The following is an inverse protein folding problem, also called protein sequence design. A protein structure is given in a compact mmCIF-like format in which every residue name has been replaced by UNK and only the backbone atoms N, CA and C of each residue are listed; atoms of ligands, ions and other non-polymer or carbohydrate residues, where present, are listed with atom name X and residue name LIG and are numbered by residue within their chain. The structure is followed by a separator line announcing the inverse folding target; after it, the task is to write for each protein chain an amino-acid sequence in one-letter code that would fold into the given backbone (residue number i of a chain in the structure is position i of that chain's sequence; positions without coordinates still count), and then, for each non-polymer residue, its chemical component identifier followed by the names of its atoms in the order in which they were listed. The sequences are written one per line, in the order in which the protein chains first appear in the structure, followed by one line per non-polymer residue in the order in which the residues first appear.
data_IF_493000390289
#
_entry.id   IF_493000390289
#
_cell.length_a   1.000
_cell.length_b   1.000
_cell.length_c   1.000
_cell.angle_alpha   90.00
_cell.angle_beta   90.00
_cell.angle_gamma   90.00
#
_symmetry.space_group_name_H-M   'P 1'
#
loop_
_entity.id
_entity.type
_entity.pdbx_description
1 polymer ?
#
# COMPACT_ATOMS: atom_id res chain seq x y z
N UNK A 1 -8.23 -4.44 -15.01
CA UNK A 1 -8.31 -3.86 -13.56
C UNK A 1 -8.77 -4.87 -13.14
N UNK A 2 -8.27 -4.54 -11.96
CA UNK A 2 -8.95 -5.97 -10.71
C UNK A 2 -10.24 -5.00 -9.71
N UNK A 3 -10.92 -5.53 -9.91
CA UNK A 3 -12.44 -5.30 -9.10
C UNK A 3 -11.71 -4.97 -7.72
N UNK A 4 -11.97 -3.59 -7.16
CA UNK A 4 -11.64 -3.15 -5.59
C UNK A 4 -13.29 -3.73 -4.94
N UNK A 5 -13.39 -4.72 -3.99
CA UNK A 5 -14.50 -5.03 -3.00
C UNK A 5 -14.67 -4.21 -1.84
N UNK A 6 -13.70 -3.83 -1.36
CA UNK A 6 -13.44 -2.60 0.07
C UNK A 6 -13.87 -0.77 -0.59
N UNK A 7 -14.23 -0.25 0.31
CA UNK A 7 -14.33 1.23 -0.02
C UNK A 7 -13.13 1.54 0.06
N UNK A 8 -13.06 2.79 -1.22
CA UNK A 8 -11.67 3.33 -1.63
C UNK A 8 -11.64 4.75 -0.53
N UNK A 9 -10.63 4.92 0.06
CA UNK A 9 -10.61 5.87 1.10
C UNK A 9 -9.85 6.99 0.14
N UNK A 10 -8.73 6.63 -0.48
CA UNK A 10 -7.69 7.28 -1.21
C UNK A 10 -7.17 6.66 -2.75
N UNK A 11 -6.67 7.28 -3.67
CA UNK A 11 -5.97 6.79 -4.63
C UNK A 11 -4.60 7.37 -5.46
N UNK A 12 -3.69 6.53 -5.25
CA UNK A 12 -2.39 6.86 -6.08
C UNK A 12 -2.13 6.09 -7.26
N UNK A 13 -2.37 6.63 -8.56
CA UNK A 13 -1.87 5.80 -9.69
C UNK A 13 -2.76 4.38 -9.56
N UNK A 14 -1.98 3.12 -9.43
CA UNK A 14 -2.31 1.58 -9.46
C UNK A 14 -2.53 1.23 -7.83
N UNK A 15 -2.73 2.45 -7.32
CA UNK A 15 -2.44 1.92 -5.52
C UNK A 15 -3.98 2.21 -4.81
N UNK A 16 -4.90 1.52 -4.45
CA UNK A 16 -5.79 2.42 -3.38
C UNK A 16 -5.75 1.88 -1.88
N UNK A 17 -5.98 3.17 -1.03
CA UNK A 17 -6.24 2.79 0.60
C UNK A 17 -7.73 2.86 0.34
N UNK A 18 -7.89 1.74 1.03
CA UNK A 18 -9.07 0.90 1.64
C UNK A 18 -9.67 0.87 3.06
N UNK A 19 -11.02 0.82 4.07
CA UNK A 19 -10.79 0.54 4.79
C UNK A 19 -10.15 -1.13 5.44
N UNK A 20 -10.35 -1.71 4.64
CA UNK A 20 -9.30 -2.91 4.96
C UNK A 20 -7.45 -2.93 4.43
N UNK A 21 -7.07 -1.95 4.26
CA UNK A 21 -5.67 -1.44 3.89
C UNK A 21 -5.15 -0.85 2.39
N UNK A 22 -4.44 -1.68 1.88
CA UNK A 22 -4.03 -1.10 0.31
C UNK A 22 -4.13 -2.57 -0.44
N UNK A 23 -4.94 -1.86 -1.96
CA UNK A 23 -4.93 -3.03 -2.80
C UNK A 23 -4.24 -2.29 -4.04
N UNK A 24 -4.03 -3.17 -5.34
CA UNK A 24 -3.69 -2.67 -6.50
C UNK A 24 -4.34 -3.19 -7.38
N UNK A 25 -4.86 -1.89 -8.13
CA UNK A 25 -6.18 -2.00 -9.29
C UNK A 25 -4.90 -2.70 -10.66
N UNK A 26 -4.38 -3.09 -10.75
CA UNK A 26 -3.68 -3.12 -11.96
C UNK A 26 -3.27 -5.05 -11.80
N UNK A 27 -3.18 -5.59 -10.61
CA UNK A 27 -2.86 -6.76 -10.59
C UNK A 27 -3.47 -7.26 -9.08
N UNK A 28 -3.57 -8.50 -8.89
CA UNK A 28 -3.99 -9.10 -7.29
C UNK A 28 -3.72 -8.90 -6.40
N UNK A 29 -2.71 -7.87 -6.34
CA UNK A 29 -1.94 -7.70 -5.12
C UNK A 29 -2.40 -6.55 -3.97
N UNK A 30 -3.04 -7.53 -2.43
CA UNK A 30 -3.45 -6.48 -1.23
C UNK A 30 -2.33 -6.63 -0.56
N UNK A 31 -2.23 -5.34 0.68
CA UNK A 31 -1.41 -5.71 2.31
C UNK A 31 -3.07 -5.28 2.59
N UNK A 32 -3.84 -6.07 3.86
CA UNK A 32 -4.25 -5.84 5.19
C UNK A 32 -3.96 -5.26 6.21
N UNK A 33 -4.49 -4.43 6.12
CA UNK A 33 -4.47 -3.10 7.32
C UNK A 33 -3.63 -3.94 8.93
N UNK A 34 -3.68 -4.84 9.22
CA UNK A 34 -2.97 -5.65 9.96
C UNK A 34 -1.78 -5.94 9.68
N UNK A 35 -1.22 -6.24 9.04
CA UNK A 35 -0.31 -6.88 8.10
C UNK A 35 0.88 -5.38 7.71
N UNK A 36 0.11 -4.09 7.80
CA UNK A 36 0.63 -2.44 7.47
C UNK A 36 1.72 -2.36 8.78
N UNK A 37 1.63 -3.00 9.71
CA UNK A 37 2.81 -2.38 10.42
C UNK A 37 4.32 -3.47 10.63
N UNK A 38 4.19 -5.03 9.85
CA UNK A 38 5.34 -5.41 9.45
C UNK A 38 6.27 -4.75 8.71
N UNK A 39 7.46 -4.87 8.86
CA UNK A 39 8.63 -4.30 8.26
C UNK A 39 8.99 -4.65 6.55
N UNK A 40 9.53 -4.15 6.12
CA UNK A 40 10.27 -4.32 4.76
C UNK A 40 8.83 -4.09 3.51
N UNK A 41 7.89 -3.93 3.98
CA UNK A 41 6.98 -3.34 2.78
C UNK A 41 7.38 -2.43 1.65
N UNK A 42 7.80 -1.09 1.73
CA UNK A 42 8.36 -0.88 0.80
C UNK A 42 9.31 -1.09 -0.13
N UNK A 43 10.48 -1.98 0.18
CA UNK A 43 11.46 -2.55 -0.26
C UNK A 43 11.10 -3.95 -0.51
N UNK A 44 10.47 -4.36 -0.52
CA UNK A 44 9.69 -5.84 -1.02
C UNK A 44 8.87 -5.64 -2.24
N UNK A 45 8.09 -4.43 -1.98
CA UNK A 45 7.07 -4.09 -3.22
C UNK A 45 7.77 -3.21 -3.98
N UNK A 46 8.45 -2.33 -3.78
CA UNK A 46 9.49 -1.80 -4.64
C UNK A 46 10.21 -2.33 -5.76
N UNK A 47 10.76 -3.78 -5.57
CA UNK A 47 11.34 -4.62 -6.25
C UNK A 47 10.79 -5.37 -7.75
N UNK A 48 9.24 -5.01 -7.45
CA UNK A 48 8.16 -5.33 -8.36
C UNK A 48 8.81 -4.84 -9.34
N UNK A 49 8.82 -5.05 -11.24
CA UNK A 49 8.77 -4.61 -12.39
C UNK A 49 7.78 -3.65 -12.62
N UNK A 50 6.31 -4.33 -12.17
CA UNK A 50 5.52 -3.66 -12.34
C UNK A 50 4.54 -2.67 -11.19
N UNK A 51 5.74 -2.01 -10.44
CA UNK A 51 5.04 -1.38 -9.38
C UNK A 51 6.35 0.58 -10.11
N UNK A 52 5.00 1.05 -9.52
CA UNK A 52 4.95 2.38 -9.54
C UNK A 52 5.42 2.66 -8.25
N UNK A 53 7.02 2.76 -7.78
CA UNK A 53 7.42 3.06 -6.17
C UNK A 53 6.86 4.31 -5.74
N UNK A 54 6.95 5.61 -6.61
CA UNK A 54 6.27 6.63 -6.13
C UNK A 54 4.74 6.79 -5.52
N UNK A 55 3.90 6.19 -6.22
CA UNK A 55 2.58 5.46 -6.43
C UNK A 55 2.20 5.00 -4.62
N UNK A 56 2.97 3.93 -4.84
CA UNK A 56 3.11 2.56 -3.73
C UNK A 56 3.45 3.46 -2.16
N UNK A 57 4.35 4.34 -2.43
CA UNK A 57 5.12 4.67 -1.30
C UNK A 57 4.07 5.97 -0.58
N UNK A 58 3.70 6.41 -1.63
CA UNK A 58 2.85 7.71 -0.85
C UNK A 58 1.26 6.74 -0.78
N UNK A 59 0.90 5.75 -1.18
CA UNK A 59 -0.55 4.94 -0.56
C UNK A 59 -0.01 4.15 0.55
N UNK A 60 1.02 4.27 0.94
CA UNK A 60 1.51 2.94 2.17
C UNK A 60 1.51 3.77 3.02
N UNK A 61 2.44 5.19 2.77
CA UNK A 61 2.16 6.28 4.05
C UNK A 61 0.55 6.22 4.69
N UNK A 62 -0.07 6.63 3.32
CA UNK A 62 -1.49 7.46 3.79
C UNK A 62 -2.29 6.24 4.47
N UNK A 63 -1.75 5.25 3.83
CA UNK A 63 -2.55 4.00 4.90
C UNK A 63 -2.32 3.88 6.43
N UNK A 64 -0.94 3.72 6.64
CA UNK A 64 -0.54 4.27 8.03
C UNK A 64 -1.08 5.19 8.70
N UNK A 65 -1.33 6.80 8.34
CA UNK A 65 -1.64 7.59 9.07
C UNK A 65 -3.55 7.11 9.11
N UNK A 66 -4.32 6.44 7.98
CA UNK A 66 -5.55 6.34 7.91
C UNK A 66 -5.80 4.97 9.18
N UNK A 67 -5.20 4.04 8.94
CA UNK A 67 -5.41 3.20 10.07
C UNK A 67 -4.65 3.38 11.42
N UNK A 68 -4.13 4.31 11.56
CA UNK A 68 -3.58 4.95 12.85
C UNK A 68 -2.28 3.88 13.28
N UNK A 69 -1.52 3.60 12.36
CA UNK A 69 -0.46 2.19 12.25
C UNK A 69 0.84 3.04 12.51
N UNK A 70 1.63 2.61 13.65
CA UNK A 70 2.81 2.58 13.81
C UNK A 70 3.79 1.85 13.34
N UNK A 71 4.71 2.49 11.73
CA UNK A 71 5.06 1.40 11.38
C UNK A 71 6.89 1.85 11.94
N UNK A 72 7.61 0.27 11.64
CA UNK A 72 9.08 0.69 12.17
C UNK A 72 10.07 0.68 10.49
N UNK A 73 9.19 0.72 9.21
CA UNK A 73 9.94 0.92 8.34
C UNK A 73 10.81 1.86 8.28
N UNK A 74 12.37 1.38 7.90
CA UNK A 74 13.53 2.37 8.12
C UNK A 74 13.76 2.74 6.59
N UNK A 75 13.61 3.92 6.79
CA UNK A 75 13.85 4.75 5.51
C UNK A 75 15.44 4.56 4.82
N UNK A 76 15.60 3.54 4.18
CA UNK A 76 17.10 3.02 3.96
C UNK A 76 17.04 3.60 2.39
N UNK A 77 17.41 5.45 2.60
CA UNK A 77 18.47 6.07 1.25
C UNK A 77 19.08 5.38 0.82
#
# INVERSE_FOLDING_TARGET
MVKVDSEIIATFGDWVVTDYGIECTYTNYFIAKERLPEPDWIHHVCQKTWVNKVDFENAFKHALDVHNVISHQKDHY
#
